data_IF_154356661372
#
_entry.id   IF_154356661372
#
_cell.length_a   1.000
_cell.length_b   1.000
_cell.length_c   1.000
_cell.angle_alpha   90.00
_cell.angle_beta   90.00
_cell.angle_gamma   90.00
#
_symmetry.space_group_name_H-M   'P 1'
#
loop_
_entity.id
_entity.type
_entity.pdbx_description
1 polymer ?
#
# COMPACT_ATOMS: atom_id res chain seq x y z
N UNK A 1 11.37 -14.12 -14.61
CA UNK A 1 11.78 -14.14 -13.38
C UNK A 1 12.32 -15.29 -13.16
N UNK A 2 12.22 -16.74 -12.75
CA UNK A 2 12.30 -17.55 -12.27
C UNK A 2 13.71 -18.08 -13.53
N UNK A 3 13.92 -18.14 -14.78
CA UNK A 3 14.90 -18.51 -15.68
C UNK A 3 15.53 -17.72 -16.10
N UNK A 4 15.71 -16.22 -15.59
CA UNK A 4 16.90 -14.98 -15.44
C UNK A 4 17.42 -15.79 -14.02
N UNK A 5 17.00 -15.98 -12.99
CA UNK A 5 17.54 -15.86 -11.71
C UNK A 5 18.70 -17.42 -12.02
N UNK A 6 18.17 -18.33 -12.59
CA UNK A 6 18.81 -19.30 -12.53
C UNK A 6 19.85 -19.31 -14.01
N UNK A 7 19.57 -18.52 -14.62
CA UNK A 7 21.09 -18.05 -15.78
C UNK A 7 22.30 -17.15 -15.49
N UNK A 8 20.96 -15.90 -14.73
CA UNK A 8 22.01 -14.66 -14.04
C UNK A 8 22.75 -14.99 -12.64
N UNK A 9 22.21 -15.96 -12.17
CA UNK A 9 22.87 -16.25 -10.63
C UNK A 9 23.05 -15.10 -9.56
N UNK A 10 22.13 -14.16 -9.72
CA UNK A 10 21.84 -12.89 -8.97
C UNK A 10 22.66 -13.07 -7.20
N UNK A 11 23.42 -12.60 -6.49
CA UNK A 11 23.51 -12.80 -5.07
C UNK A 11 22.34 -12.63 -4.35
N UNK A 12 21.00 -11.86 -4.46
CA UNK A 12 20.16 -12.09 -4.17
C UNK A 12 18.89 -11.34 -4.82
N UNK A 13 17.87 -12.17 -4.80
CA UNK A 13 16.54 -11.54 -5.77
C UNK A 13 15.57 -11.12 -4.83
N UNK A 14 14.55 -10.27 -5.53
CA UNK A 14 13.60 -9.76 -4.47
C UNK A 14 12.02 -10.27 -6.19
N UNK A 15 11.01 -11.04 -5.36
CA UNK A 15 9.79 -10.22 -5.94
C UNK A 15 8.80 -9.88 -5.00
N UNK A 16 8.00 -8.81 -5.56
CA UNK A 16 7.24 -7.98 -5.38
C UNK A 16 5.75 -8.50 -5.93
N UNK A 17 4.43 -8.39 -4.68
CA UNK A 17 3.20 -8.57 -5.82
C UNK A 17 2.18 -8.01 -4.19
N UNK A 18 0.82 -8.26 -4.78
CA UNK A 18 -0.23 -7.46 -3.97
C UNK A 18 -0.76 -8.41 -3.05
N UNK A 19 -1.19 -8.08 -2.12
CA UNK A 19 -1.58 -9.38 -0.72
C UNK A 19 -2.34 -10.33 -1.37
N UNK A 20 -3.76 -9.68 -2.50
CA UNK A 20 -4.53 -10.61 -3.10
C UNK A 20 -4.32 -11.86 -3.50
N UNK A 21 -2.41 -11.57 -4.42
CA UNK A 21 -1.68 -13.58 -4.48
C UNK A 21 -2.24 -14.05 -3.60
N UNK A 22 -2.32 -13.72 -2.00
CA UNK A 22 -2.32 -15.06 -1.19
C UNK A 22 -3.39 -15.93 -1.25
N UNK A 23 -4.75 -14.96 -1.59
CA UNK A 23 -6.17 -15.49 -1.68
C UNK A 23 -6.28 -16.19 -3.11
N UNK A 24 -5.76 -16.13 -4.12
CA UNK A 24 -5.65 -15.75 -5.65
C UNK A 24 -6.05 -17.27 -6.07
N UNK A 25 -7.04 -17.59 -6.81
CA UNK A 25 -7.15 -18.30 -7.87
C UNK A 25 -7.24 -18.75 -9.09
N UNK A 26 -6.50 -19.68 -10.02
CA UNK A 26 -6.43 -20.12 -11.27
C UNK A 26 -7.98 -19.79 -11.83
N UNK A 27 -8.66 -20.35 -11.45
CA UNK A 27 -10.06 -20.37 -11.97
C UNK A 27 -11.18 -19.98 -11.16
N UNK A 28 -12.31 -19.18 -10.95
CA UNK A 28 -12.35 -18.47 -10.33
C UNK A 28 -13.46 -18.97 -10.04
N UNK A 29 -14.44 -20.14 -10.04
CA UNK A 29 -15.38 -20.79 -9.98
C UNK A 29 -14.60 -22.44 -9.21
N UNK A 30 -13.57 -23.13 -9.39
CA UNK A 30 -13.18 -24.30 -9.06
C UNK A 30 -11.95 -24.01 -8.51
N UNK A 31 -11.07 -23.31 -8.64
CA UNK A 31 -9.91 -23.08 -7.95
C UNK A 31 -10.07 -23.03 -6.61
N UNK A 32 -9.10 -23.46 -5.91
CA UNK A 32 -8.30 -23.26 -4.37
C UNK A 32 -8.40 -22.13 -3.93
N UNK A 33 -8.61 -21.42 -2.85
CA UNK A 33 -8.13 -20.11 -2.16
C UNK A 33 -6.81 -20.34 -2.22
N UNK A 34 -5.80 -19.55 -2.56
CA UNK A 34 -4.02 -19.18 -2.71
C UNK A 34 -3.43 -20.33 -3.16
N UNK A 35 -3.82 -21.20 -4.36
CA UNK A 35 -3.39 -21.95 -5.41
C UNK A 35 -2.26 -21.08 -5.94
N UNK A 36 -2.67 -19.91 -6.35
CA UNK A 36 -1.63 -19.33 -6.98
C UNK A 36 -0.05 -18.80 -6.68
N UNK A 37 -0.70 -18.36 -5.01
CA UNK A 37 0.48 -17.93 -4.44
C UNK A 37 1.53 -19.39 -4.14
N UNK A 38 0.64 -20.48 -3.86
CA UNK A 38 1.57 -22.07 -3.72
C UNK A 38 2.56 -22.29 -4.87
N UNK A 39 1.90 -21.72 -6.13
CA UNK A 39 2.93 -22.30 -7.31
C UNK A 39 3.85 -21.15 -7.46
N UNK A 40 3.36 -20.33 -7.01
CA UNK A 40 4.72 -19.39 -7.40
C UNK A 40 5.69 -19.28 -6.28
N UNK A 41 5.44 -19.58 -5.03
CA UNK A 41 6.38 -20.13 -3.72
C UNK A 41 6.86 -21.17 -4.28
N UNK A 42 6.65 -22.53 -4.60
CA UNK A 42 6.99 -23.27 -5.12
C UNK A 42 7.84 -23.31 -6.00
N UNK A 43 7.94 -22.67 -7.02
CA UNK A 43 8.47 -21.42 -8.26
C UNK A 43 10.03 -21.20 -7.55
N UNK A 44 10.14 -20.61 -6.78
CA UNK A 44 10.73 -19.49 -6.11
C UNK A 44 11.62 -20.44 -5.13
N UNK A 45 11.07 -21.18 -3.92
CA UNK A 45 11.44 -22.26 -3.30
C UNK A 45 12.12 -23.44 -3.45
N UNK A 46 12.09 -23.73 -4.74
CA UNK A 46 12.71 -25.16 -5.46
C UNK A 46 13.87 -24.38 -6.40
N UNK A 47 14.30 -22.85 -6.54
CA UNK A 47 15.60 -22.35 -7.34
C UNK A 47 16.52 -23.37 -6.49
N UNK A 48 17.30 -24.32 -7.12
CA UNK A 48 18.85 -24.58 -6.57
C UNK A 48 19.66 -23.51 -6.28
N UNK A 49 20.37 -23.44 -5.24
CA UNK A 49 21.10 -22.91 -4.97
C UNK A 49 20.96 -21.62 -4.11
N UNK A 50 20.07 -21.66 -3.97
CA UNK A 50 18.50 -20.72 -3.09
C UNK A 50 18.46 -20.86 -1.95
N UNK A 51 18.36 -19.97 -0.90
CA UNK A 51 17.13 -20.38 0.12
C UNK A 51 16.20 -18.76 0.06
N UNK A 52 14.68 -19.17 0.07
CA UNK A 52 13.63 -18.43 -0.23
C UNK A 52 12.85 -17.96 1.18
N UNK A 53 12.32 -17.14 1.18
CA UNK A 53 11.54 -16.27 2.12
C UNK A 53 10.74 -15.35 1.77
N UNK A 54 9.33 -15.50 2.01
CA UNK A 54 8.03 -14.85 2.43
C UNK A 54 7.91 -14.33 2.94
N UNK A 55 7.68 -13.18 3.04
CA UNK A 55 7.18 -12.26 3.70
C UNK A 55 5.62 -11.36 3.56
N UNK A 56 4.79 -10.80 4.27
CA UNK A 56 3.62 -9.62 3.89
C UNK A 56 3.98 -8.46 5.24
N UNK A 57 4.86 -7.26 4.08
CA UNK A 57 4.72 -6.19 5.21
C UNK A 57 3.93 -5.03 4.36
N UNK A 58 3.34 -4.22 5.33
CA UNK A 58 2.91 -2.92 5.32
C UNK A 58 3.60 -2.02 5.33
N UNK A 59 3.85 -0.67 4.31
CA UNK A 59 4.34 0.43 3.86
C UNK A 59 4.48 0.97 5.61
N UNK A 60 3.24 0.90 5.73
CA UNK A 60 2.68 1.96 7.34
C UNK A 60 3.72 1.84 8.78
N UNK A 61 4.43 0.60 8.54
CA UNK A 61 4.63 -0.35 9.47
C UNK A 61 6.69 0.41 9.51
N UNK A 62 6.35 0.78 8.37
CA UNK A 62 8.08 1.82 7.80
C UNK A 62 8.05 3.52 8.15
N UNK A 63 7.29 3.46 8.94
CA UNK A 63 6.62 5.38 8.86
C UNK A 63 6.11 5.82 7.48
N UNK A 64 5.62 4.86 6.63
CA UNK A 64 4.62 5.75 5.35
C UNK A 64 3.40 5.74 5.66
N UNK A 65 2.75 6.70 5.63
CA UNK A 65 1.02 7.16 5.86
C UNK A 65 0.38 6.87 5.18
N UNK A 66 0.49 5.32 4.73
CA UNK A 66 -0.70 4.49 3.80
C UNK A 66 -0.05 3.14 3.86
N UNK A 67 -1.38 2.41 4.30
CA UNK A 67 -1.45 0.92 4.39
C UNK A 67 -1.38 0.22 3.44
N UNK A 68 -0.38 -0.16 2.72
CA UNK A 68 -0.24 -0.52 1.64
C UNK A 68 0.60 -1.95 1.63
N UNK A 69 -0.45 -2.80 2.03
CA UNK A 69 0.26 -4.10 2.63
C UNK A 69 0.83 -4.74 0.99
N UNK A 70 2.08 -5.78 1.08
CA UNK A 70 2.93 -6.23 -0.03
C UNK A 70 3.53 -7.45 0.26
N UNK A 71 3.44 -8.48 -0.73
CA UNK A 71 3.61 -10.05 -0.44
C UNK A 71 5.64 -9.84 -0.82
N UNK A 72 6.19 -10.25 -0.38
CA UNK A 72 7.46 -10.33 -0.83
C UNK A 72 7.99 -11.40 -0.81
N UNK A 73 8.69 -11.80 -1.84
CA UNK A 73 9.65 -13.27 -1.83
C UNK A 73 11.06 -12.68 -1.86
N UNK A 74 11.98 -12.84 -0.94
CA UNK A 74 13.49 -12.81 -0.90
C UNK A 74 14.32 -13.91 -1.14
N UNK A 75 14.95 -14.09 -2.33
CA UNK A 75 16.05 -15.81 -1.82
C UNK A 75 17.54 -14.93 -1.53
N UNK A 76 18.02 -15.78 -1.31
CA UNK A 76 19.66 -15.33 -0.83
C UNK A 76 20.59 -16.36 -1.64
N UNK A 77 21.34 -16.25 -2.65
CA UNK A 77 22.36 -17.73 -2.85
C UNK A 77 22.94 -18.35 -1.85
N UNK A 78 23.33 -19.10 -1.82
CA UNK A 78 23.36 -20.11 -0.14
C UNK A 78 24.97 -19.64 0.24
N UNK A 79 25.72 -19.35 -0.90
CA UNK A 79 27.02 -19.16 -0.56
C UNK A 79 27.22 -17.71 0.32
N UNK A 80 26.14 -16.89 -0.03
CA UNK A 80 26.12 -15.61 0.26
C UNK A 80 25.58 -15.73 1.85
N UNK A 81 24.38 -16.86 1.65
CA UNK A 81 23.86 -16.61 3.34
C UNK A 81 24.40 -16.97 4.00
N UNK A 82 25.39 -18.12 3.82
CA UNK A 82 26.34 -18.86 4.93
C UNK A 82 27.57 -17.65 5.35
N UNK A 83 27.63 -16.19 4.69
CA UNK A 83 28.80 -15.69 5.03
C UNK A 83 28.22 -14.13 5.88
N UNK A 84 26.33 -14.51 5.85
CA UNK A 84 25.86 -13.86 6.69
C UNK A 84 25.10 -14.24 7.86
N UNK A 85 24.43 -13.65 8.91
CA UNK A 85 24.29 -13.68 10.27
C UNK A 85 22.78 -13.70 10.02
N UNK A 86 21.90 -13.83 9.00
CA UNK A 86 20.82 -13.50 8.30
C UNK A 86 20.12 -15.25 8.63
N UNK A 87 19.15 -15.57 9.52
CA UNK A 87 18.53 -16.72 9.54
C UNK A 87 16.74 -16.94 8.62
N UNK A 88 16.58 -17.31 7.97
CA UNK A 88 15.22 -17.99 7.30
C UNK A 88 14.23 -18.14 7.80
N UNK A 89 12.93 -17.59 8.13
CA UNK A 89 11.86 -18.09 8.62
C UNK A 89 11.63 -19.04 7.81
N UNK A 90 10.95 -20.43 8.11
CA UNK A 90 10.32 -21.10 7.57
C UNK A 90 8.99 -21.15 7.46
N UNK A 91 8.79 -21.06 6.23
CA UNK A 91 7.28 -21.22 5.19
C UNK A 91 6.64 -22.21 5.28
N UNK A 92 5.45 -22.98 6.07
CA UNK A 92 4.64 -24.23 5.40
C UNK A 92 3.64 -23.78 4.84
N UNK A 93 3.36 -23.95 2.83
CA UNK A 93 2.30 -24.03 2.68
C UNK A 93 1.52 -25.14 2.59
N UNK A 94 1.63 -26.11 3.35
CA UNK A 94 0.62 -27.12 3.84
C UNK A 94 -0.06 -26.99 5.03
N UNK A 95 0.51 -26.11 5.81
CA UNK A 95 -0.41 -25.85 7.43
C UNK A 95 -1.86 -25.66 7.26
N UNK A 96 -2.39 -26.47 8.05
CA UNK A 96 -4.11 -26.65 8.09
C UNK A 96 -4.12 -25.20 9.06
N UNK A 97 -5.49 -24.50 9.00
CA UNK A 97 -5.76 -23.87 10.08
C UNK A 97 -5.95 -22.84 10.15
N UNK A 98 -4.37 -22.01 9.34
CA UNK A 98 -3.67 -20.46 9.10
C UNK A 98 -4.19 -20.28 7.95
N UNK A 99 -3.91 -18.63 7.55
CA UNK A 99 -3.61 -18.43 6.39
C UNK A 99 -2.78 -17.76 6.32
N UNK A 100 -2.30 -17.87 4.96
CA UNK A 100 -0.96 -17.42 4.13
C UNK A 100 -0.44 -16.14 4.84
N UNK A 101 -1.28 -15.11 4.91
CA UNK A 101 -1.61 -13.91 5.56
C UNK A 101 -0.41 -13.70 7.15
N UNK A 102 -1.37 -14.67 7.95
CA UNK A 102 -1.43 -14.71 9.54
C UNK A 102 0.45 -15.55 9.35
N UNK A 103 0.47 -16.27 8.69
CA UNK A 103 1.80 -17.52 8.57
C UNK A 103 3.45 -16.05 8.21
N UNK A 104 3.32 -15.34 7.58
CA UNK A 104 4.15 -14.42 7.12
C UNK A 104 4.34 -12.92 7.40
N UNK A 105 3.01 -12.69 7.38
CA UNK A 105 3.09 -11.27 8.46
C UNK A 105 4.04 -10.97 9.31
N UNK A 106 5.25 -9.75 9.01
CA UNK A 106 6.02 -9.05 9.70
C UNK A 106 6.92 -10.22 10.64
N UNK A 107 6.81 -11.82 9.76
CA UNK A 107 7.97 -12.58 10.53
C UNK A 107 9.13 -12.35 10.86
N UNK A 108 9.87 -11.08 10.47
CA UNK A 108 11.61 -11.21 9.92
C UNK A 108 12.20 -12.60 9.34
N UNK A 109 13.36 -12.43 9.42
CA UNK A 109 14.12 -13.53 9.24
C UNK A 109 15.02 -12.77 8.21
N UNK A 110 14.80 -12.32 6.96
CA UNK A 110 15.52 -11.76 5.46
C UNK A 110 15.03 -10.94 5.69
N UNK A 111 13.88 -10.04 6.32
CA UNK A 111 13.59 -8.60 6.07
C UNK A 111 13.45 -8.09 7.73
N UNK A 112 13.40 -7.08 8.19
CA UNK A 112 13.10 -6.22 8.75
C UNK A 112 11.69 -6.57 9.56
N UNK A 113 11.46 -6.38 10.88
CA UNK A 113 10.24 -6.56 11.98
C UNK A 113 9.87 -5.34 11.86
N UNK A 114 8.89 -4.75 12.14
CA UNK A 114 8.15 -3.53 12.69
C UNK A 114 7.45 -4.28 14.06
N UNK A 115 7.09 -2.99 14.99
CA UNK A 115 6.47 -3.38 16.34
C UNK A 115 5.14 -2.55 15.84
N UNK A 116 3.74 -3.23 15.94
CA UNK A 116 2.55 -2.39 15.66
C UNK A 116 2.41 -1.57 16.54
N UNK A 117 2.90 -1.27 18.18
CA UNK A 117 2.37 -0.24 18.84
C UNK A 117 3.83 0.69 18.54
N UNK A 118 5.05 0.62 17.98
CA UNK A 118 5.73 1.83 17.97
C UNK A 118 5.83 2.47 16.40
N UNK A 119 4.94 1.95 15.80
CA UNK A 119 4.34 2.68 14.53
C UNK A 119 4.46 4.16 14.64
N UNK A 120 5.21 5.00 13.91
CA UNK A 120 5.13 6.45 14.01
C UNK A 120 4.93 6.95 12.73
N UNK A 121 3.87 5.92 11.95
CA UNK A 121 3.19 6.94 10.80
C UNK A 121 2.86 7.98 11.05
N UNK A 122 2.96 9.12 10.38
CA UNK A 122 2.27 9.92 10.41
C UNK A 122 0.21 10.20 10.21
N UNK A 123 -0.01 10.73 11.13
CA UNK A 123 -1.87 10.69 10.59
C UNK A 123 -2.15 11.58 9.48
N UNK A 124 -3.27 11.39 8.47
CA UNK A 124 -3.83 11.51 7.38
C UNK A 124 -3.32 13.19 7.53
N UNK A 125 -4.04 13.87 8.60
CA UNK A 125 -4.35 15.75 8.98
C UNK A 125 -2.49 15.82 9.00
N UNK A 126 -1.95 15.17 9.51
CA UNK A 126 -0.52 15.72 9.70
C UNK A 126 0.55 15.44 8.14
N UNK A 127 -0.74 14.94 7.04
CA UNK A 127 0.38 14.82 5.77
C UNK A 127 -0.81 15.82 4.50
N UNK A 128 -1.89 15.87 5.07
CA UNK A 128 -2.50 16.81 3.77
C UNK A 128 -3.34 18.45 4.44
N UNK A 129 -3.26 17.90 5.52
CA UNK A 129 -3.66 19.44 6.15
C UNK A 129 -2.81 21.13 5.17
N UNK A 130 -2.18 20.98 5.06
CA UNK A 130 -1.46 22.37 4.06
C UNK A 130 -1.99 21.81 2.55
N UNK A 131 -2.89 21.12 2.02
CA UNK A 131 -2.90 20.81 1.21
C UNK A 131 -4.70 20.96 0.64
N UNK A 132 -5.12 21.42 2.27
CA UNK A 132 -6.76 21.08 2.18
C UNK A 132 -6.87 23.33 2.23
N UNK A 133 -7.45 23.07 0.80
CA UNK A 133 -7.55 24.45 -0.18
C UNK A 133 -7.97 24.44 -1.33
N UNK A 134 -8.89 25.64 -1.65
CA UNK A 134 -10.03 25.60 -2.81
C UNK A 134 -8.77 26.96 -3.83
N UNK A 135 -8.85 26.45 -5.10
CA UNK A 135 -8.54 27.69 -6.42
C UNK A 135 -7.36 27.13 -6.44
N UNK A 136 -6.27 26.32 -6.39
CA UNK A 136 -5.30 25.63 -7.39
C UNK A 136 -5.49 25.43 -8.80
N UNK A 137 -4.87 25.80 -9.50
CA UNK A 137 -4.98 25.33 -11.40
C UNK A 137 -3.33 25.32 -11.63
N UNK A 138 -3.18 24.96 -12.58
CA UNK A 138 -2.08 24.80 -13.83
C UNK A 138 -1.35 26.34 -13.78
N UNK A 139 -2.36 27.43 -13.87
CA UNK A 139 -1.63 29.03 -13.90
C UNK A 139 -1.49 29.78 -12.50
N UNK A 140 -1.73 29.38 -11.16
CA UNK A 140 -1.31 29.24 -9.95
C UNK A 140 -0.96 28.24 -9.16
N UNK A 141 -0.05 27.55 -9.68
CA UNK A 141 0.47 26.12 -9.02
C UNK A 141 1.42 26.33 -7.52
N UNK A 142 0.59 27.07 -6.66
CA UNK A 142 1.51 27.49 -5.24
C UNK A 142 0.77 26.90 -4.28
N UNK A 143 1.63 26.65 -3.35
CA UNK A 143 0.66 26.02 -1.92
C UNK A 143 0.74 27.16 -1.52
N UNK A 144 -0.80 27.18 -0.35
CA UNK A 144 -1.32 28.35 -0.05
C UNK A 144 -1.20 28.82 1.83
N UNK A 145 -1.13 27.04 1.55
CA UNK A 145 -0.72 26.86 3.59
C UNK A 145 0.76 26.60 3.37
N UNK A 146 1.73 27.38 4.91
CA UNK A 146 3.07 27.10 4.83
C UNK A 146 2.98 25.48 5.36
N UNK A 147 4.00 24.41 5.12
CA UNK A 147 4.42 23.12 5.88
C UNK A 147 4.07 23.67 7.48
N UNK A 148 2.91 22.70 8.10
CA UNK A 148 2.92 22.58 9.73
C UNK A 148 3.89 21.40 10.79
N UNK A 149 4.02 20.53 9.93
CA UNK A 149 4.30 19.53 10.42
C UNK A 149 5.89 19.32 9.33
N UNK A 150 6.26 18.09 10.82
CA UNK A 150 7.78 17.97 9.76
C UNK A 150 7.70 17.00 9.05
N UNK A 151 6.76 15.93 8.86
CA UNK A 151 5.98 15.73 7.59
C UNK A 151 6.08 16.17 6.45
N UNK A 152 5.77 17.10 6.46
CA UNK A 152 4.85 18.19 5.62
C UNK A 152 6.26 18.89 5.20
N UNK A 153 7.22 19.53 6.03
CA UNK A 153 8.59 20.22 5.58
C UNK A 153 9.29 19.03 5.00
N UNK A 154 9.31 18.03 5.22
CA UNK A 154 10.05 16.67 4.85
C UNK A 154 9.82 16.71 3.16
N UNK A 155 8.39 16.29 3.03
CA UNK A 155 8.36 16.64 1.55
C UNK A 155 8.10 17.61 0.82
N UNK A 156 8.55 18.74 1.39
CA UNK A 156 8.80 19.56 0.62
C UNK A 156 10.16 20.10 0.40
N UNK A 157 11.15 19.80 1.25
CA UNK A 157 12.33 19.79 1.49
C UNK A 157 12.99 20.15 0.08
N UNK A 158 12.61 19.15 -0.93
CA UNK A 158 13.05 19.47 -2.45
C UNK A 158 12.57 20.22 -3.66
N UNK A 159 11.46 20.53 -2.85
CA UNK A 159 10.22 20.84 -3.45
C UNK A 159 11.01 22.63 -4.82
N UNK A 160 10.78 21.76 -5.83
CA UNK A 160 10.83 23.30 -6.95
C UNK A 160 10.19 24.69 -6.49
N UNK A 161 11.24 25.61 -6.49
CA UNK A 161 10.36 26.77 -5.96
C UNK A 161 10.65 27.85 -7.18
N UNK A 162 9.76 28.71 -7.57
CA UNK A 162 9.80 29.79 -8.72
C UNK A 162 10.51 31.06 -8.36
N UNK A 163 11.25 31.61 -9.28
CA UNK A 163 12.44 33.06 -9.23
C UNK A 163 11.87 34.05 -8.10
N UNK A 164 10.16 33.74 -7.43
CA UNK A 164 10.13 34.72 -5.90
C UNK A 164 10.51 33.48 -4.84
N UNK A 165 10.86 32.44 -5.05
CA UNK A 165 10.80 31.55 -4.14
C UNK A 165 9.62 30.89 -3.61
N UNK A 166 8.85 30.99 -4.37
CA UNK A 166 7.48 30.37 -3.72
C UNK A 166 7.53 28.98 -4.49
N UNK A 167 6.80 28.10 -3.53
CA UNK A 167 7.27 26.60 -3.40
C UNK A 167 5.82 26.20 -4.25
N UNK A 168 6.28 25.52 -5.90
CA UNK A 168 5.21 24.72 -6.82
C UNK A 168 4.76 23.71 -5.79
N UNK A 169 3.26 23.81 -6.29
CA UNK A 169 2.43 22.23 -6.14
C UNK A 169 1.70 21.87 -7.49
N UNK A 170 2.45 20.87 -7.54
CA UNK A 170 2.08 19.75 -8.66
C UNK A 170 0.72 18.87 -8.60
N UNK A 171 -0.11 18.04 -9.22
CA UNK A 171 -1.11 17.56 -9.66
C UNK A 171 -1.88 17.35 -8.28
N UNK A 172 -2.54 18.44 -8.07
CA UNK A 172 -3.28 19.43 -6.90
C UNK A 172 -4.69 19.34 -7.70
N UNK A 173 -4.95 18.80 -9.08
CA UNK A 173 -6.09 18.82 -9.88
C UNK A 173 -7.45 18.50 -8.79
N UNK A 174 -8.56 18.75 -8.65
CA UNK A 174 -9.76 17.86 -8.47
C UNK A 174 -10.51 17.18 -9.54
N UNK A 175 -10.88 16.29 -9.65
CA UNK A 175 -11.88 15.58 -10.17
C UNK A 175 -13.09 15.99 -10.45
N UNK A 176 -13.69 16.21 -11.64
CA UNK A 176 -14.55 17.14 -11.96
C UNK A 176 -16.02 16.27 -11.74
N UNK A 177 -16.39 16.05 -10.52
CA UNK A 177 -17.29 15.07 -10.38
C UNK A 177 -18.56 15.77 -10.64
N UNK A 178 -19.96 14.62 -11.23
CA UNK A 178 -21.65 15.44 -11.29
C UNK A 178 -21.41 15.54 -9.94
N UNK A 179 -22.61 16.21 -9.95
CA UNK A 179 -23.56 16.67 -9.07
C UNK A 179 -23.92 15.93 -8.05
N UNK A 180 -24.40 14.67 -8.50
CA UNK A 180 -24.83 13.69 -7.77
C UNK A 180 -24.15 12.92 -6.68
N UNK A 181 -22.99 12.30 -7.47
CA UNK A 181 -21.31 11.89 -6.95
C UNK A 181 -20.96 13.09 -5.45
N UNK A 182 -20.84 14.33 -5.87
CA UNK A 182 -20.45 15.34 -5.02
C UNK A 182 -22.18 15.12 -3.66
N UNK A 183 -23.03 14.92 -4.21
CA UNK A 183 -24.32 15.06 -3.01
C UNK A 183 -23.76 13.50 -2.36
N UNK A 184 -23.17 12.53 -2.85
CA UNK A 184 -23.58 11.22 -2.58
C UNK A 184 -22.54 11.47 -1.30
N UNK A 185 -21.20 11.76 -1.62
CA UNK A 185 -19.95 12.01 -1.09
C UNK A 185 -20.24 13.17 0.25
N UNK A 186 -20.48 14.18 0.26
CA UNK A 186 -21.01 15.01 0.89
C UNK A 186 -22.05 14.50 2.09
N UNK A 187 -22.82 13.69 1.88
CA UNK A 187 -23.80 12.68 2.73
C UNK A 187 -23.20 11.67 3.58
N UNK A 188 -22.54 10.81 2.86
CA UNK A 188 -21.33 10.12 3.71
C UNK A 188 -20.56 10.85 4.66
N UNK A 189 -19.93 11.44 4.51
CA UNK A 189 -19.07 12.81 5.50
C UNK A 189 -19.92 12.94 6.39
N UNK A 190 -21.50 13.44 6.12
CA UNK A 190 -21.75 14.06 6.84
C UNK A 190 -22.44 13.09 7.88
N UNK A 191 -22.87 12.02 7.40
CA UNK A 191 -23.43 10.90 8.52
C UNK A 191 -22.67 9.28 8.90
N UNK A 192 -20.84 9.86 8.81
CA UNK A 192 -19.91 9.27 8.70
C UNK A 192 -20.72 7.59 8.25
N UNK A 193 -21.03 7.73 7.26
CA UNK A 193 -21.31 6.20 6.47
C UNK A 193 -20.05 6.11 5.67
N UNK A 194 -19.48 4.61 5.85
CA UNK A 194 -18.32 4.42 5.05
C UNK A 194 -18.67 2.77 4.14
N UNK A 195 -19.94 2.49 4.26
CA UNK A 195 -20.09 1.40 3.88
C UNK A 195 -21.44 1.93 2.44
N UNK A 196 -21.64 1.25 1.53
CA UNK A 196 -22.49 1.43 0.24
C UNK A 196 -23.80 1.19 1.07
N UNK A 197 -23.96 -0.18 1.39
CA UNK A 197 -25.12 -0.92 2.10
C UNK A 197 -25.43 0.07 2.73
N UNK A 198 -25.03 0.97 3.43
CA UNK A 198 -25.53 2.08 4.27
C UNK A 198 -25.94 3.12 3.78
N UNK A 199 -25.83 3.68 2.48
CA UNK A 199 -26.45 4.99 1.63
C UNK A 199 -27.97 4.13 1.66
N UNK A 200 -28.93 5.53 1.60
CA UNK A 200 -30.08 5.47 0.87
C UNK A 200 -29.89 4.69 -0.36
N UNK A 201 -31.55 4.06 -0.75
CA UNK A 201 -31.26 2.93 -2.11
C UNK A 201 -31.16 3.55 -3.06
N UNK A 202 -31.61 5.26 -3.15
CA UNK A 202 -31.35 6.12 -4.40
C UNK A 202 -30.06 6.74 -4.47
N UNK A 203 -29.03 6.33 -3.46
CA UNK A 203 -27.92 6.85 -3.39
C UNK A 203 -27.02 5.45 -3.79
N UNK A 204 -27.37 4.35 -3.72
CA UNK A 204 -26.42 3.30 -4.22
C UNK A 204 -26.50 3.22 -5.86
N UNK A 205 -25.25 2.35 -6.29
CA UNK A 205 -24.77 2.31 -7.38
C UNK A 205 -24.58 0.93 -7.41
N UNK A 206 -24.67 0.27 -8.80
CA UNK A 206 -23.90 -1.00 -8.72
C UNK A 206 -22.18 -1.34 -8.74
N UNK A 207 -21.81 -0.14 -9.33
CA UNK A 207 -20.27 0.07 -9.96
C UNK A 207 -19.36 0.92 -8.48
N UNK A 208 -19.92 0.85 -7.70
CA UNK A 208 -19.30 1.76 -6.49
C UNK A 208 -18.80 1.67 -5.38
N UNK A 209 -17.27 1.37 -5.19
CA UNK A 209 -17.07 0.76 -3.94
C UNK A 209 -16.04 2.11 -3.49
N UNK A 210 -16.70 2.78 -2.76
CA UNK A 210 -16.45 4.29 -2.69
C UNK A 210 -16.22 4.41 -1.48
N UNK A 211 -14.96 4.75 -0.63
CA UNK A 211 -14.55 4.87 0.87
C UNK A 211 -14.16 5.87 1.07
N UNK A 212 -15.73 6.99 2.07
CA UNK A 212 -15.11 8.51 2.26
C UNK A 212 -14.05 8.40 3.06
N UNK A 213 -13.06 8.98 3.10
CA UNK A 213 -12.22 9.45 4.47
C UNK A 213 -12.79 10.18 5.13
N UNK A 214 -12.97 9.45 6.37
CA UNK A 214 -13.49 10.66 7.21
C UNK A 214 -12.98 11.75 7.43
N UNK A 215 -14.38 12.40 7.47
CA UNK A 215 -14.31 14.03 7.79
C UNK A 215 -13.05 14.68 9.12
N UNK A 216 -12.86 13.54 10.45
CA UNK A 216 -12.27 13.48 11.09
C UNK A 216 -10.41 13.29 11.41
N UNK A 217 -9.95 13.65 10.02
CA UNK A 217 -8.68 13.30 9.43
C UNK A 217 -7.72 12.63 10.51
N UNK A 218 -7.92 12.20 11.35
CA UNK A 218 -7.44 10.99 12.52
C UNK A 218 -7.06 9.84 12.17
N UNK A 219 -6.86 9.40 11.04
CA UNK A 219 -6.64 8.35 10.32
C UNK A 219 -5.43 7.36 10.57
N UNK A 220 -4.73 6.80 10.74
CA UNK A 220 -3.94 6.33 10.64
C UNK A 220 -3.55 4.55 10.65
N UNK A 221 -2.93 3.89 9.42
CA UNK A 221 -2.85 4.84 8.33
C UNK A 221 -3.87 5.06 7.36
N UNK A 222 -3.25 5.81 5.98
CA UNK A 222 -4.28 5.71 5.56
C UNK A 222 -4.38 4.82 4.30
N UNK A 223 -5.75 4.65 2.94
CA UNK A 223 -5.98 3.29 2.57
C UNK A 223 -4.73 3.51 2.20
N UNK A 224 -4.56 2.12 1.08
CA UNK A 224 -3.78 2.47 -0.51
C UNK A 224 -4.69 3.12 -1.86
N UNK A 225 -4.19 3.75 -2.39
CA UNK A 225 -4.86 4.38 -3.16
C UNK A 225 -4.72 3.60 -4.48
N UNK A 226 -5.78 3.24 -5.36
CA UNK A 226 -5.93 2.14 -5.96
C UNK A 226 -5.75 2.86 -7.77
N UNK A 227 -5.36 2.34 -8.74
CA UNK A 227 -5.50 2.46 -10.32
C UNK A 227 -7.21 3.43 -10.51
N UNK A 228 -7.67 3.29 -9.64
CA UNK A 228 -9.22 4.38 -9.94
C UNK A 228 -9.03 5.55 -8.86
N UNK A 229 -8.04 6.39 -9.09
CA UNK A 229 -8.88 7.66 -7.76
C UNK A 229 -10.01 8.20 -7.47
N UNK A 230 -10.62 8.04 -8.45
CA UNK A 230 -12.65 8.54 -8.08
C UNK A 230 -13.11 7.42 -7.48
N UNK A 231 -12.78 6.49 -7.07
CA UNK A 231 -12.90 5.76 -5.80
C UNK A 231 -12.70 6.02 -4.43
N UNK A 232 -12.12 7.14 -4.15
CA UNK A 232 -11.48 7.30 -2.76
C UNK A 232 -12.28 8.77 -3.10
N UNK A 233 -12.58 9.29 -1.95
CA UNK A 233 -13.02 10.72 -1.13
C UNK A 233 -12.31 10.81 0.25
#
# INVERSE_FOLDING_TARGET
MIRGIKELKPKIFLFENVEGILSGKWDKKEGKKGEIFRDVWKGFSSIRGYTAQPTLLHAYGFGVPQNRPRVMIMGIRNDILKKSNLKPVKFDPSRENTTFSSQIKNNGGFFPKWDENEIDAPDLIDVLSDLDFTGWSSEKPFYKKKARTDFQKFLRENNITNEKGKEILTDHEFSNHKDHVVKRFKFMLDNNITKKSDLPVDMQTKKFNQKPVPAKWKIKPTITVTSLPDDYV
#
